data_IF_222974221049
#
_entry.id   IF_222974221049
#
_cell.length_a   1.000
_cell.length_b   1.000
_cell.length_c   1.000
_cell.angle_alpha   90.00
_cell.angle_beta   90.00
_cell.angle_gamma   90.00
#
_symmetry.space_group_name_H-M   'P 1'
#
loop_
_entity.id
_entity.type
_entity.pdbx_description
1 polymer ?
#
# COMPACT_ATOMS: atom_id res chain seq x y z
N UNK A 1 3.80 -13.56 11.00
CA UNK A 1 3.39 -13.25 11.97
C UNK A 1 3.71 -14.33 13.16
N UNK A 2 4.17 -14.22 14.28
CA UNK A 2 4.60 -15.08 15.08
C UNK A 2 4.01 -14.97 15.78
N UNK A 3 3.67 -16.70 16.75
CA UNK A 3 3.06 -16.73 17.70
C UNK A 3 3.66 -16.51 19.25
N UNK A 4 2.83 -15.65 20.04
CA UNK A 4 3.93 -15.43 20.98
C UNK A 4 4.62 -16.13 21.84
N UNK A 5 4.03 -17.84 22.15
CA UNK A 5 4.36 -18.63 22.67
C UNK A 5 5.41 -19.34 21.90
N UNK A 6 6.16 -18.79 20.99
CA UNK A 6 7.42 -19.40 20.05
C UNK A 6 8.13 -18.20 20.16
N UNK A 7 8.24 -17.10 20.66
CA UNK A 7 9.07 -16.15 21.52
C UNK A 7 9.61 -16.71 22.78
N UNK A 8 11.26 -16.81 22.60
CA UNK A 8 11.96 -17.03 24.00
C UNK A 8 11.25 -15.54 24.70
N UNK A 9 11.99 -16.40 26.08
CA UNK A 9 11.91 -15.17 27.18
C UNK A 9 13.10 -14.15 26.71
N UNK A 10 12.85 -13.26 27.00
CA UNK A 10 14.03 -12.35 27.46
C UNK A 10 14.20 -11.90 25.76
N UNK A 11 13.55 -12.24 24.55
CA UNK A 11 14.35 -12.21 23.28
C UNK A 11 14.15 -10.79 22.63
N UNK A 12 15.14 -10.33 22.06
CA UNK A 12 15.87 -9.10 21.63
C UNK A 12 14.97 -8.82 20.26
N UNK A 13 14.06 -8.28 20.20
CA UNK A 13 13.50 -8.14 18.80
C UNK A 13 13.44 -6.61 18.13
N UNK A 14 13.57 -6.92 17.04
CA UNK A 14 13.91 -5.14 16.30
C UNK A 14 13.04 -5.09 15.01
N UNK A 15 11.89 -3.94 15.30
CA UNK A 15 11.08 -3.88 14.48
C UNK A 15 11.45 -3.15 12.98
N UNK A 16 10.95 -2.50 12.18
CA UNK A 16 11.81 -1.36 11.35
C UNK A 16 11.76 -0.37 11.71
N UNK A 17 11.43 0.53 12.52
CA UNK A 17 11.56 1.65 13.37
C UNK A 17 13.08 1.11 14.12
N UNK A 18 13.16 0.23 14.68
CA UNK A 18 14.80 0.28 15.05
C UNK A 18 16.04 -0.28 13.81
N UNK A 19 15.53 -0.18 12.20
CA UNK A 19 16.51 -0.56 11.58
C UNK A 19 17.32 0.65 11.18
N UNK A 20 16.68 1.87 11.11
CA UNK A 20 17.62 3.08 11.10
C UNK A 20 16.36 4.14 11.11
N UNK A 21 16.43 5.53 11.44
CA UNK A 21 15.91 6.70 11.32
C UNK A 21 15.56 7.63 10.05
N UNK A 22 14.65 8.33 10.25
CA UNK A 22 14.68 9.51 9.16
C UNK A 22 15.83 10.41 8.52
N UNK A 23 16.75 10.49 9.91
CA UNK A 23 18.01 11.27 9.58
C UNK A 23 19.41 10.06 9.65
N UNK A 24 19.09 8.76 9.91
CA UNK A 24 20.02 8.06 9.96
C UNK A 24 19.40 6.70 9.46
N UNK A 25 19.47 6.54 7.91
CA UNK A 25 18.54 5.10 7.57
C UNK A 25 19.83 4.38 7.45
N UNK A 26 19.09 2.83 7.31
CA UNK A 26 20.37 1.95 7.53
C UNK A 26 20.52 1.54 5.59
N UNK A 27 21.58 1.20 5.18
CA UNK A 27 21.85 1.45 3.87
C UNK A 27 20.80 0.64 3.14
N UNK A 28 20.26 -0.52 3.68
CA UNK A 28 18.98 -1.30 2.62
C UNK A 28 17.75 -0.18 3.00
N UNK A 29 17.84 1.24 3.47
CA UNK A 29 16.65 1.54 4.00
C UNK A 29 16.80 2.15 2.40
N UNK A 30 17.34 2.79 2.42
CA UNK A 30 18.43 3.92 1.31
C UNK A 30 18.03 3.41 -0.26
N UNK A 31 18.86 2.16 -0.04
CA UNK A 31 18.76 1.41 -1.45
C UNK A 31 16.71 1.29 -1.51
N UNK A 32 16.17 0.79 -0.78
CA UNK A 32 14.73 0.98 -1.17
C UNK A 32 14.14 1.78 -1.79
N UNK A 33 14.16 2.73 -1.13
CA UNK A 33 14.12 4.39 -1.38
C UNK A 33 14.45 4.78 -3.18
N UNK A 34 15.77 4.89 -3.05
CA UNK A 34 16.10 4.70 -4.75
C UNK A 34 16.05 4.29 -5.87
N UNK A 35 15.80 2.58 -5.59
CA UNK A 35 15.28 1.81 -6.46
C UNK A 35 13.96 1.70 -6.70
N UNK A 36 13.18 2.65 -5.89
CA UNK A 36 11.70 2.57 -6.32
C UNK A 36 10.88 1.81 -5.43
N UNK A 37 11.66 0.77 -4.38
CA UNK A 37 10.88 -0.47 -3.74
C UNK A 37 9.59 -0.35 -3.08
N UNK A 38 9.65 1.09 -2.43
CA UNK A 38 8.42 1.74 -1.41
C UNK A 38 7.26 2.35 -2.59
N UNK A 39 6.15 1.66 -2.93
CA UNK A 39 5.38 2.10 -3.52
C UNK A 39 4.07 2.33 -2.49
N UNK A 40 3.31 1.16 -2.30
CA UNK A 40 2.32 1.09 -1.40
C UNK A 40 3.05 1.58 -0.44
N UNK A 41 3.92 0.57 0.12
CA UNK A 41 4.86 0.76 1.15
C UNK A 41 4.64 -0.58 2.50
N UNK A 42 3.60 -1.28 2.29
CA UNK A 42 2.17 -2.04 2.71
C UNK A 42 3.92 -3.38 3.06
N UNK A 43 4.85 -3.85 2.14
CA UNK A 43 5.64 -4.83 2.35
C UNK A 43 7.06 -4.85 2.67
N UNK A 44 7.49 -2.98 2.96
CA UNK A 44 8.82 -2.98 2.71
C UNK A 44 9.10 -3.21 4.43
N UNK A 45 8.65 -3.19 5.07
CA UNK A 45 8.84 -3.59 6.85
C UNK A 45 9.27 -4.55 6.29
N UNK A 46 8.70 -5.88 5.71
CA UNK A 46 9.11 -7.81 6.08
C UNK A 46 9.88 -7.64 5.17
N UNK A 47 10.38 -6.95 4.39
CA UNK A 47 11.16 -7.36 3.17
C UNK A 47 12.60 -6.73 3.89
N UNK A 48 12.73 -5.11 4.24
CA UNK A 48 14.12 -4.81 5.14
C UNK A 48 14.33 -5.47 5.90
N UNK A 49 13.73 -5.92 6.26
CA UNK A 49 14.04 -6.70 8.22
C UNK A 49 14.67 -7.89 7.37
N UNK A 50 13.67 -8.65 6.25
CA UNK A 50 14.47 -10.19 6.15
C UNK A 50 15.66 -9.80 4.94
N UNK A 51 15.47 -8.37 4.40
CA UNK A 51 16.95 -8.17 4.00
C UNK A 51 18.54 -8.19 4.44
N UNK A 52 18.05 -7.38 5.64
CA UNK A 52 19.08 -6.99 6.76
C UNK A 52 19.24 -8.47 7.27
N UNK A 53 18.64 -9.58 7.71
CA UNK A 53 18.87 -10.80 8.19
C UNK A 53 19.93 -11.45 7.29
N UNK A 54 19.47 -11.12 6.09
CA UNK A 54 20.48 -12.30 4.84
C UNK A 54 21.64 -11.62 4.74
N UNK A 55 21.91 -9.58 4.72
CA UNK A 55 22.95 -9.29 4.84
C UNK A 55 23.85 -9.62 5.95
N UNK A 56 23.16 -9.53 6.84
CA UNK A 56 23.72 -9.33 8.20
C UNK A 56 24.84 -10.98 8.66
N UNK A 57 24.03 -12.00 7.91
CA UNK A 57 24.78 -12.94 7.61
C UNK A 57 25.56 -13.78 6.62
N UNK A 58 25.28 -13.00 5.44
CA UNK A 58 26.09 -12.95 4.03
C UNK A 58 25.99 -11.61 3.42
N UNK A 59 27.03 -11.12 3.98
CA UNK A 59 27.47 -9.82 2.99
C UNK A 59 27.62 -9.91 1.57
N UNK A 60 27.68 -10.96 0.87
CA UNK A 60 28.04 -10.82 -0.11
C UNK A 60 27.26 -11.69 -1.47
N UNK A 61 26.00 -12.02 -0.79
CA UNK A 61 25.03 -12.80 -1.60
C UNK A 61 24.80 -12.36 -3.60
N UNK A 62 24.53 -13.98 -3.90
CA UNK A 62 24.35 -13.63 -5.50
C UNK A 62 22.39 -13.17 -5.67
N UNK A 63 22.62 -12.89 -6.57
CA UNK A 63 20.76 -12.55 -6.57
C UNK A 63 20.15 -13.81 -6.74
N UNK A 64 20.71 -14.92 -7.46
CA UNK A 64 19.59 -15.76 -7.11
C UNK A 64 19.43 -15.94 -5.55
N UNK A 65 20.75 -16.64 -4.51
CA UNK A 65 20.48 -15.88 -2.98
C UNK A 65 19.21 -15.38 -2.74
N UNK A 66 19.47 -14.28 -2.86
CA UNK A 66 18.50 -13.11 -2.57
C UNK A 66 16.84 -13.37 -3.09
N UNK A 67 17.30 -13.88 -4.47
CA UNK A 67 15.31 -14.18 -4.53
C UNK A 67 15.05 -15.41 -3.88
N UNK A 68 15.83 -16.48 -3.62
CA UNK A 68 15.58 -17.38 -2.69
C UNK A 68 14.93 -17.21 -1.56
N UNK A 69 15.88 -16.13 -0.90
CA UNK A 69 15.30 -16.06 0.85
C UNK A 69 14.59 -15.50 0.38
N UNK A 70 13.72 -14.56 -0.10
CA UNK A 70 12.40 -13.40 -0.02
C UNK A 70 11.49 -14.97 -0.60
N UNK A 71 11.60 -16.00 -0.91
CA UNK A 71 10.94 -16.84 -1.68
C UNK A 71 10.67 -17.54 -0.30
N UNK A 72 12.32 -17.99 0.11
CA UNK A 72 11.92 -19.16 1.62
C UNK A 72 10.60 -18.03 2.48
N UNK A 73 11.29 -17.03 3.03
CA UNK A 73 10.66 -16.08 3.92
C UNK A 73 9.31 -15.71 3.28
N UNK A 74 8.41 -16.21 2.12
CA UNK A 74 7.40 -15.75 1.79
C UNK A 74 7.04 -14.19 2.01
N UNK A 75 8.19 -13.69 1.50
CA UNK A 75 8.08 -11.99 1.25
C UNK A 75 7.40 -12.08 0.24
N UNK A 76 6.19 -11.38 -0.06
CA UNK A 76 4.95 -10.86 -0.69
C UNK A 76 5.14 -9.55 -1.33
N UNK A 77 5.06 -9.25 -2.56
CA UNK A 77 4.95 -7.41 -2.90
C UNK A 77 4.03 -7.45 -4.37
N UNK A 78 2.91 -6.80 -4.37
CA UNK A 78 1.70 -6.98 -5.46
C UNK A 78 2.65 -5.62 -6.30
N UNK A 79 3.22 -5.00 -5.77
CA UNK A 79 3.64 -3.63 -6.86
C UNK A 79 4.73 -3.67 -7.16
N UNK A 80 5.86 -4.09 -7.25
CA UNK A 80 6.78 -3.85 -7.52
C UNK A 80 7.73 -4.69 -8.37
N UNK A 81 6.91 -5.86 -9.08
CA UNK A 81 7.22 -7.01 -9.46
C UNK A 81 8.71 -7.96 -9.44
N UNK A 82 9.14 -7.37 -8.31
CA UNK A 82 10.06 -7.98 -7.57
C UNK A 82 11.79 -7.55 -7.98
N UNK A 83 11.73 -7.81 -9.25
CA UNK A 83 13.45 -7.29 -9.91
C UNK A 83 13.96 -6.13 -9.30
N UNK A 84 13.38 -4.81 -8.78
CA UNK A 84 13.67 -3.70 -7.68
C UNK A 84 14.16 -4.11 -6.47
N UNK A 85 14.10 -4.99 -5.56
CA UNK A 85 13.83 -5.53 -4.55
C UNK A 85 15.08 -6.45 -4.57
N UNK A 86 15.66 -7.04 -5.82
CA UNK A 86 16.36 -7.69 -5.88
C UNK A 86 17.41 -6.76 -5.86
N UNK A 87 17.38 -5.86 -6.31
CA UNK A 87 18.16 -4.94 -7.31
C UNK A 87 19.15 -4.21 -5.92
N UNK A 88 17.99 -3.71 -5.33
CA UNK A 88 18.34 -2.26 -3.82
C UNK A 88 18.71 -3.59 -3.16
N UNK A 89 18.74 -4.77 -2.76
CA UNK A 89 19.37 -5.95 -1.78
C UNK A 89 20.73 -5.68 -2.36
N UNK A 90 21.14 -5.98 -3.92
CA UNK A 90 22.70 -5.70 -3.99
C UNK A 90 23.42 -4.78 -3.62
N UNK A 91 22.34 -3.44 -4.44
CA UNK A 91 23.18 -2.51 -3.76
C UNK A 91 23.54 -1.63 -2.50
N UNK A 92 22.62 -2.30 -1.76
CA UNK A 92 22.54 -2.41 -0.56
C UNK A 92 24.00 -2.91 0.10
N UNK A 93 23.97 -4.38 0.30
CA UNK A 93 25.30 -5.15 -0.06
C UNK A 93 26.17 -4.12 -0.20
N UNK A 94 26.91 -3.75 -1.64
CA UNK A 94 27.63 -2.98 -2.06
C UNK A 94 28.54 -2.22 -0.92
N UNK A 95 27.02 -1.36 -0.70
CA UNK A 95 27.43 -0.08 0.33
C UNK A 95 27.95 -0.90 1.53
N UNK A 96 27.45 -1.63 2.22
CA UNK A 96 27.53 -2.39 3.57
C UNK A 96 29.34 -2.96 3.14
N UNK A 97 29.71 -3.69 2.51
CA UNK A 97 31.03 -3.71 2.20
C UNK A 97 32.17 -2.54 2.00
N UNK A 98 31.42 -1.59 1.43
CA UNK A 98 32.59 -0.25 1.49
C UNK A 98 32.70 0.06 -0.03
N UNK A 99 31.49 -0.65 -1.08
CA UNK A 99 32.75 -0.62 -2.56
C UNK A 99 31.47 0.53 -2.92
N UNK A 100 30.65 1.15 -2.58
CA UNK A 100 29.99 2.45 -2.55
C UNK A 100 29.58 3.04 -1.46
N UNK A 101 28.74 4.84 -1.29
CA UNK A 101 28.55 4.77 -0.38
C UNK A 101 26.92 5.15 -0.55
N UNK A 102 26.27 5.67 0.40
CA UNK A 102 24.79 5.97 0.54
C UNK A 102 24.19 6.78 -0.27
N UNK A 103 24.98 8.12 -0.48
CA UNK A 103 24.90 9.21 -1.57
C UNK A 103 24.91 8.57 -3.14
N UNK A 104 25.85 7.78 -3.11
CA UNK A 104 25.93 7.10 -4.43
C UNK A 104 25.07 6.15 -5.48
N UNK A 105 23.89 5.97 -3.53
CA UNK A 105 22.36 5.53 -4.00
C UNK A 105 21.81 6.08 -4.79
N UNK A 106 21.46 7.29 -4.02
CA UNK A 106 20.61 8.54 -4.31
C UNK A 106 21.01 9.27 -5.96
N UNK A 107 19.84 9.43 -6.31
CA UNK A 107 19.32 10.14 -7.55
C UNK A 107 19.64 11.49 -7.42
N UNK A 108 20.98 11.98 -7.80
CA UNK A 108 21.31 13.57 -8.05
C UNK A 108 20.34 14.05 -8.97
N UNK A 109 19.84 15.27 -9.07
CA UNK A 109 19.13 16.24 -10.34
C UNK A 109 20.68 16.51 -10.85
N UNK A 110 20.41 16.34 -12.37
CA UNK A 110 21.42 16.87 -13.26
C UNK A 110 20.20 17.26 -14.17
N UNK A 111 20.02 19.05 -14.38
CA UNK A 111 19.37 20.01 -15.20
C UNK A 111 17.48 20.31 -15.07
N UNK A 112 16.93 20.60 -14.88
CA UNK A 112 15.97 21.65 -15.20
C UNK A 112 15.06 20.83 -14.53
N UNK A 113 14.79 19.83 -15.54
CA UNK A 113 13.46 18.51 -15.29
C UNK A 113 13.64 17.38 -14.55
N UNK A 114 12.41 17.30 -13.74
CA UNK A 114 12.21 15.72 -13.09
C UNK A 114 11.38 14.60 -14.00
N UNK A 115 10.66 14.90 -15.07
CA UNK A 115 10.40 14.35 -15.96
C UNK A 115 11.46 13.61 -16.71
N UNK A 116 11.23 12.25 -17.07
CA UNK A 116 12.14 10.77 -17.00
C UNK A 116 13.43 10.66 -16.62
N UNK A 117 13.21 11.48 -15.32
CA UNK A 117 14.24 11.16 -14.08
C UNK A 117 13.93 9.94 -13.08
N UNK A 118 14.93 9.44 -12.40
CA UNK A 118 14.60 8.66 -11.20
C UNK A 118 14.72 9.11 -10.03
N UNK A 119 13.48 10.07 -10.41
CA UNK A 119 13.22 10.80 -8.52
C UNK A 119 12.89 9.97 -7.41
N UNK A 120 13.47 9.95 -6.84
CA UNK A 120 12.49 9.14 -5.29
C UNK A 120 11.48 9.96 -5.03
N UNK A 121 10.67 8.87 -4.87
CA UNK A 121 8.94 9.24 -4.61
C UNK A 121 8.99 9.79 -3.01
N UNK A 122 8.28 10.84 -2.78
CA UNK A 122 8.54 11.88 -1.62
C UNK A 122 7.94 11.47 -0.35
N UNK A 123 7.30 10.11 -0.07
CA UNK A 123 6.69 9.32 0.49
C UNK A 123 7.34 8.40 1.13
N UNK A 124 8.49 7.69 0.38
CA UNK A 124 9.60 6.92 0.24
C UNK A 124 10.16 6.33 1.66
N UNK A 125 10.89 7.64 2.19
CA UNK A 125 11.52 7.68 3.58
C UNK A 125 10.58 7.46 4.60
N UNK A 126 9.25 7.88 4.91
CA UNK A 126 8.45 7.14 5.91
C UNK A 126 7.99 6.04 5.81
N UNK A 127 7.77 5.35 4.90
CA UNK A 127 7.57 4.19 4.30
C UNK A 127 9.06 3.35 4.57
N UNK A 128 10.00 3.71 4.59
CA UNK A 128 11.30 2.72 4.71
C UNK A 128 11.23 2.70 6.06
N UNK A 129 11.32 3.93 7.05
CA UNK A 129 11.69 3.69 8.11
C UNK A 129 10.40 3.33 9.12
N UNK A 130 9.14 3.02 8.53
CA UNK A 130 8.40 3.04 9.10
C UNK A 130 6.98 4.15 10.02
N UNK A 131 7.52 4.89 9.67
CA UNK A 131 7.11 6.06 10.16
C UNK A 131 6.03 6.98 9.33
N UNK A 132 5.09 6.34 8.20
CA UNK A 132 4.07 6.99 7.53
C UNK A 132 2.88 6.58 7.70
N UNK A 133 1.89 6.96 7.90
CA UNK A 133 0.26 7.09 7.94
C UNK A 133 0.17 6.56 7.04
N UNK A 134 -0.99 5.26 7.12
CA UNK A 134 -1.95 5.29 6.45
C UNK A 134 -2.99 5.46 6.62
N UNK A 135 -4.00 5.20 5.53
CA UNK A 135 -5.14 6.44 6.18
C UNK A 135 -5.85 5.13 7.67
N UNK A 136 -5.39 4.39 7.80
CA UNK A 136 -6.46 3.95 9.15
C UNK A 136 -5.50 4.38 9.85
N UNK A 137 -4.27 5.18 10.23
CA UNK A 137 -3.61 5.70 11.20
C UNK A 137 -3.65 7.19 11.24
N UNK A 138 -4.44 7.89 9.99
CA UNK A 138 -4.65 9.53 9.55
C UNK A 138 -6.31 9.34 10.70
N UNK A 139 -7.17 8.14 10.43
CA UNK A 139 -8.61 8.18 10.91
C UNK A 139 -8.66 8.52 12.23
N UNK A 140 -7.65 7.48 13.24
CA UNK A 140 -7.34 7.93 14.14
C UNK A 140 -6.93 8.84 15.01
N UNK A 141 -6.34 9.52 14.19
CA UNK A 141 -6.23 11.26 14.58
C UNK A 141 -7.23 11.97 14.10
N UNK A 142 -8.15 11.76 13.96
CA UNK A 142 -9.34 12.43 13.40
C UNK A 142 -9.68 13.22 14.29
N UNK A 143 -10.38 14.40 14.42
CA UNK A 143 -11.12 15.07 15.62
C UNK A 143 -11.62 14.55 16.43
N UNK A 144 -12.39 14.23 17.19
CA UNK A 144 -13.58 13.88 18.08
C UNK A 144 -14.82 14.30 17.44
N UNK A 145 -15.89 13.36 17.11
CA UNK A 145 -17.16 13.57 16.15
C UNK A 145 -16.85 12.94 15.09
N UNK A 146 -15.84 12.91 14.43
CA UNK A 146 -15.15 12.40 13.24
C UNK A 146 -16.41 11.40 12.51
N UNK A 147 -17.39 11.28 12.23
CA UNK A 147 -17.88 10.05 11.33
C UNK A 147 -17.06 9.14 10.78
N UNK A 148 -17.62 7.90 10.53
CA UNK A 148 -17.07 6.52 10.24
C UNK A 148 -17.77 6.10 9.01
N UNK A 149 -17.45 5.68 7.85
CA UNK A 149 -18.44 5.33 6.83
C UNK A 149 -18.05 4.04 6.90
N UNK A 150 -19.69 3.53 6.83
CA UNK A 150 -19.78 1.90 6.84
C UNK A 150 -20.37 1.25 5.49
N UNK A 151 -20.05 0.09 4.84
CA UNK A 151 -20.68 -0.08 3.69
C UNK A 151 -21.43 -1.28 3.60
N UNK A 152 -22.84 -1.38 3.21
CA UNK A 152 -23.19 -2.47 3.15
C UNK A 152 -22.85 -3.14 2.31
N UNK A 153 -22.27 -4.67 1.94
CA UNK A 153 -22.15 -5.21 0.65
C UNK A 153 -22.90 -6.40 0.19
N UNK A 154 -23.50 -6.52 -1.01
CA UNK A 154 -24.20 -7.32 -1.54
C UNK A 154 -23.61 -8.87 -0.80
N UNK A 155 -24.31 -10.43 -0.66
CA UNK A 155 -23.89 -11.28 -0.41
C UNK A 155 -24.28 -12.09 -1.66
N UNK A 156 -24.37 -11.50 -2.34
CA UNK A 156 -25.38 -12.22 -4.03
C UNK A 156 -24.17 -11.86 -5.14
N UNK A 157 -23.54 -12.60 -6.33
CA UNK A 157 -22.67 -12.17 -7.39
C UNK A 157 -23.94 -11.56 -8.37
N UNK A 158 -25.19 -11.45 -8.44
CA UNK A 158 -26.58 -11.15 -9.30
C UNK A 158 -27.37 -10.97 -9.04
N UNK A 159 -27.95 -10.34 -8.64
CA UNK A 159 -29.62 -10.20 -8.03
C UNK A 159 -30.21 -8.56 -8.80
N UNK A 160 -31.51 -8.60 -8.69
CA UNK A 160 -32.55 -7.72 -8.73
C UNK A 160 -32.64 -7.31 -6.99
N UNK A 161 -32.85 -5.70 -6.91
CA UNK A 161 -33.14 -5.15 -5.63
C UNK A 161 -34.56 -5.08 -5.97
N UNK A 162 -35.48 -6.01 -5.21
CA UNK A 162 -36.66 -5.55 -5.03
C UNK A 162 -37.41 -4.19 -3.89
N UNK A 163 -36.47 -4.11 -2.86
CA UNK A 163 -36.44 -2.79 -2.01
C UNK A 163 -35.34 -2.94 -0.74
N UNK A 164 -34.82 -1.82 -0.45
CA UNK A 164 -33.84 -1.37 0.39
C UNK A 164 -34.74 -0.91 1.55
N UNK A 165 -34.31 -1.23 2.95
CA UNK A 165 -35.25 -1.02 4.23
C UNK A 165 -33.95 -0.65 4.98
N UNK A 166 -34.43 0.87 5.16
CA UNK A 166 -33.35 1.35 5.91
C UNK A 166 -33.71 1.64 7.65
N UNK A 167 -35.22 0.95 7.59
CA UNK A 167 -35.48 1.75 9.15
C UNK A 167 -34.42 1.05 10.48
N UNK A 168 -34.28 -0.04 10.39
CA UNK A 168 -33.48 -0.40 11.47
C UNK A 168 -32.15 0.21 11.77
N UNK A 169 -31.40 0.60 10.12
CA UNK A 169 -30.19 0.80 10.35
C UNK A 169 -30.07 2.39 11.10
N UNK A 170 -31.37 3.25 10.14
CA UNK A 170 -31.78 4.51 11.28
C UNK A 170 -31.32 4.53 12.56
N UNK A 171 -32.35 3.76 12.89
CA UNK A 171 -32.75 3.80 14.69
C UNK A 171 -31.77 3.32 15.60
N UNK A 172 -30.54 2.91 14.89
CA UNK A 172 -29.54 2.01 15.56
C UNK A 172 -28.72 3.01 16.41
N UNK A 173 -28.43 3.21 17.74
CA UNK A 173 -27.51 4.36 18.60
C UNK A 173 -26.26 4.70 17.90
N UNK A 174 -25.82 5.62 17.68
CA UNK A 174 -24.53 6.02 16.92
C UNK A 174 -24.50 6.49 14.96
N UNK A 175 -26.06 5.79 14.67
CA UNK A 175 -25.91 6.54 13.44
C UNK A 175 -26.49 7.22 12.99
N UNK A 176 -26.09 7.94 12.34
CA UNK A 176 -26.08 9.68 12.18
C UNK A 176 -26.84 9.64 10.68
N UNK A 177 -26.50 9.00 9.70
CA UNK A 177 -27.15 8.76 8.50
C UNK A 177 -27.18 7.61 7.87
N UNK A 178 -28.17 7.21 7.01
CA UNK A 178 -27.99 5.69 6.47
C UNK A 178 -28.03 6.80 5.00
N UNK A 179 -27.72 6.23 3.93
CA UNK A 179 -27.44 7.23 2.61
C UNK A 179 -27.70 6.01 1.24
N UNK A 180 -28.39 5.92 0.59
CA UNK A 180 -28.34 5.35 -0.71
C UNK A 180 -28.47 6.02 -1.78
N UNK A 181 -29.03 5.23 -2.84
CA UNK A 181 -29.06 5.88 -4.13
C UNK A 181 -29.86 7.13 -4.42
N UNK A 182 -30.75 6.92 -3.57
CA UNK A 182 -31.93 8.07 -3.79
C UNK A 182 -31.19 9.44 -3.25
N UNK A 183 -31.05 9.23 -2.09
CA UNK A 183 -29.88 10.47 -1.45
C UNK A 183 -28.76 11.53 -2.75
N UNK A 184 -28.30 10.51 -3.35
CA UNK A 184 -27.39 11.33 -4.50
C UNK A 184 -28.49 11.87 -5.43
N UNK A 185 -29.22 11.22 -5.87
CA UNK A 185 -30.28 11.75 -6.50
C UNK A 185 -31.02 12.99 -6.34
N UNK A 186 -31.25 13.10 -5.33
CA UNK A 186 -31.83 14.20 -4.43
C UNK A 186 -30.51 15.31 -4.05
N UNK A 187 -30.06 14.64 -4.05
CA UNK A 187 -28.87 16.08 -3.61
C UNK A 187 -27.94 16.52 -5.25
N UNK A 188 -28.92 16.35 -6.48
CA UNK A 188 -28.55 16.48 -7.52
C UNK A 188 -27.68 15.84 -8.41
N UNK A 189 -26.93 14.89 -7.78
CA UNK A 189 -25.90 13.88 -8.13
C UNK A 189 -26.35 13.00 -8.95
N UNK A 190 -25.49 12.34 -10.02
CA UNK A 190 -25.78 11.18 -10.87
C UNK A 190 -25.28 10.01 -9.99
N UNK A 191 -26.26 9.19 -9.96
CA UNK A 191 -25.87 7.52 -9.02
C UNK A 191 -24.86 6.92 -9.95
N UNK A 192 -24.43 7.16 -10.78
CA UNK A 192 -23.49 6.14 -12.03
C UNK A 192 -21.65 7.15 -12.36
N UNK A 193 -20.66 6.21 -12.12
CA UNK A 193 -20.14 5.98 -12.50
C UNK A 193 -19.28 5.92 -13.96
N UNK A 194 -19.09 7.12 -14.78
CA UNK A 194 -18.67 6.99 -15.86
C UNK A 194 -17.53 6.11 -16.02
N UNK A 195 -17.58 4.86 -16.52
CA UNK A 195 -16.92 3.80 -16.87
C UNK A 195 -15.74 4.43 -18.25
N UNK A 196 -14.54 4.94 -17.89
CA UNK A 196 -13.27 5.62 -18.57
C UNK A 196 -12.99 4.51 -19.19
N UNK A 197 -13.74 3.27 -20.03
CA UNK A 197 -13.04 2.63 -20.95
C UNK A 197 -13.03 3.15 -22.22
N UNK A 198 -11.63 3.54 -22.17
CA UNK A 198 -11.19 4.32 -23.45
C UNK A 198 -11.00 3.16 -24.57
N UNK A 199 -11.73 2.72 -24.62
CA UNK A 199 -11.78 1.81 -26.55
C UNK A 199 -11.49 2.76 -27.40
N UNK A 200 -10.25 2.48 -27.81
CA UNK A 200 -10.22 3.43 -29.13
C UNK A 200 -11.40 3.99 -29.86
N UNK A 201 -11.97 2.89 -30.28
CA UNK A 201 -13.39 2.79 -31.41
C UNK A 201 -14.46 3.10 -30.51
N UNK A 202 -14.69 3.08 -29.83
CA UNK A 202 -16.19 3.72 -28.97
C UNK A 202 -16.32 4.64 -28.56
N UNK A 203 -16.26 5.90 -29.01
CA UNK A 203 -16.66 7.07 -28.16
C UNK A 203 -18.29 6.83 -27.56
N UNK A 204 -18.01 5.65 -27.15
CA UNK A 204 -19.72 5.74 -25.97
C UNK A 204 -19.45 4.95 -24.62
N UNK A 205 -19.94 5.72 -24.23
CA UNK A 205 -19.79 5.22 -22.60
C UNK A 205 -20.89 4.91 -22.21
N UNK A 206 -22.03 4.38 -22.70
CA UNK A 206 -23.22 3.93 -22.74
C UNK A 206 -22.85 2.40 -22.74
N UNK A 207 -23.63 2.12 -21.58
CA UNK A 207 -23.88 0.34 -21.07
C UNK A 207 -22.12 0.03 -19.79
N UNK A 208 -21.44 1.09 -20.04
CA UNK A 208 -20.09 0.71 -19.20
C UNK A 208 -20.25 1.44 -17.75
N UNK A 209 -21.41 2.17 -17.49
CA UNK A 209 -21.83 2.99 -16.48
C UNK A 209 -22.36 2.18 -15.45
N UNK A 210 -21.45 2.44 -13.88
CA UNK A 210 -21.57 1.31 -13.60
C UNK A 210 -22.10 2.49 -11.74
N UNK A 211 -23.32 2.00 -11.23
CA UNK A 211 -23.90 2.23 -9.93
C UNK A 211 -22.53 3.02 -8.84
N UNK A 212 -22.77 3.81 -8.18
CA UNK A 212 -22.25 4.59 -7.31
C UNK A 212 -22.50 3.74 -5.79
N UNK A 213 -24.23 3.72 -5.79
CA UNK A 213 -24.50 2.49 -4.71
C UNK A 213 -25.40 2.04 -5.63
N UNK A 214 -25.78 0.42 -5.43
CA UNK A 214 -27.02 0.07 -6.24
C UNK A 214 -28.29 0.15 -5.44
N UNK A 215 -29.00 0.26 -6.76
CA UNK A 215 -30.90 0.74 -6.72
C UNK A 215 -31.59 -0.08 -7.20
N UNK A 216 -31.16 -0.71 -8.02
CA UNK A 216 -32.04 -1.68 -9.13
C UNK A 216 -31.43 -3.01 -9.33
N UNK A 217 -30.11 -2.88 -9.35
CA UNK A 217 -29.65 -4.15 -9.72
C UNK A 217 -28.07 -4.62 -9.01
N UNK A 218 -27.90 -5.67 -8.24
CA UNK A 218 -26.44 -6.54 -7.94
C UNK A 218 -25.86 -6.99 -9.31
N UNK A 219 -24.88 -6.23 -9.34
CA UNK A 219 -23.49 -6.52 -10.42
C UNK A 219 -22.90 -7.84 -9.85
N UNK A 220 -22.18 -7.75 -9.11
CA UNK A 220 -21.56 -8.33 -8.35
C UNK A 220 -21.47 -9.00 -7.00
N UNK A 221 -20.63 -9.75 -6.19
CA UNK A 221 -20.35 -10.04 -4.94
C UNK A 221 -19.77 -8.76 -4.09
N UNK A 222 -19.74 -8.39 -3.50
CA UNK A 222 -19.42 -7.19 -2.38
C UNK A 222 -19.90 -5.76 -2.87
#
# INVERSE_FOLDING_TARGET
IYKMNRVPDHAEITTIEGVGTLSDMHPIQVAWMAYGCAQCGFCSPGFIISAKVLLDNNPSPTREEVRDWFNKQRNLCRCTGYKPLIDATMAAAAVMRGEMTKEDLVFKQTGDSIVGTNYIRPSAAQKVTGTWDFGADDALKMPEGTLRLALTQAKVSHANILSIDTTEAESMPGVVRVITAKDIKAAGGTNKINGLVMLPKHNKTDGFERPVLCDEKIFQFG
#
